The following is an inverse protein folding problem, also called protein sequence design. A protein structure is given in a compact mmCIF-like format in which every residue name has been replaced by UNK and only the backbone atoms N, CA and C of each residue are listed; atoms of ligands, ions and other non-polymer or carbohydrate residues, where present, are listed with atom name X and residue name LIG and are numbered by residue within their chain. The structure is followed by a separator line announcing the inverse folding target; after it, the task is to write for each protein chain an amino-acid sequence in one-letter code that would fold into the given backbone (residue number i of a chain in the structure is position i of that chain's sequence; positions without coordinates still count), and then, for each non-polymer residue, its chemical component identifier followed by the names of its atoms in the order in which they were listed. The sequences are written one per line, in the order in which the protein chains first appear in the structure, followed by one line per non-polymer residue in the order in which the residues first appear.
data_IF_722276297980
#
_entry.id   IF_722276297980
#
_cell.length_a   1.000
_cell.length_b   1.000
_cell.length_c   1.000
_cell.angle_alpha   90.00
_cell.angle_beta   90.00
_cell.angle_gamma   90.00
#
_symmetry.space_group_name_H-M   'P 1'
#
loop_
_entity.id
_entity.type
_entity.pdbx_description
1 polymer ?
#
# COMPACT_ATOMS: atom_id res chain seq x y z
N UNK A 1 8.70 20.30 0.39
CA UNK A 1 8.94 19.42 1.68
C UNK A 1 7.63 18.40 1.47
N UNK A 2 8.04 16.92 2.15
CA UNK A 2 7.36 15.70 1.74
C UNK A 2 6.86 15.42 3.25
N UNK A 3 7.30 16.02 4.20
CA UNK A 3 6.62 15.91 5.50
C UNK A 3 5.31 15.88 5.40
N UNK A 4 4.26 15.00 5.64
CA UNK A 4 2.61 15.25 5.56
C UNK A 4 2.44 15.50 6.85
N UNK A 5 1.35 16.94 6.71
CA UNK A 5 1.33 18.37 7.44
C UNK A 5 0.94 17.18 8.66
N UNK A 6 0.13 16.39 8.63
CA UNK A 6 -0.44 16.15 10.17
C UNK A 6 0.56 15.14 11.12
N UNK A 7 1.85 14.43 10.43
CA UNK A 7 2.82 14.22 11.35
C UNK A 7 3.49 15.29 11.84
N UNK A 8 3.94 16.42 11.31
CA UNK A 8 4.36 17.28 12.29
C UNK A 8 3.40 17.94 12.93
N UNK A 9 2.54 17.78 13.51
CA UNK A 9 1.19 17.79 14.88
C UNK A 9 0.57 17.18 15.71
N UNK A 10 0.88 16.02 15.29
CA UNK A 10 0.34 15.06 16.10
C UNK A 10 1.01 14.83 17.50
N UNK A 11 2.15 15.27 17.20
CA UNK A 11 2.96 14.98 18.74
C UNK A 11 3.54 13.14 18.97
N UNK A 12 3.28 12.51 17.99
CA UNK A 12 4.10 11.11 17.93
C UNK A 12 5.33 11.17 18.04
N UNK A 13 5.68 12.06 16.70
CA UNK A 13 7.11 11.99 16.01
C UNK A 13 7.82 13.17 16.68
N UNK A 14 9.36 12.84 16.68
CA UNK A 14 10.14 13.67 17.06
C UNK A 14 10.79 14.80 15.98
N UNK A 15 11.46 15.79 16.17
CA UNK A 15 11.55 16.31 14.97
C UNK A 15 12.68 16.01 14.38
N UNK A 16 14.03 15.00 15.49
CA UNK A 16 14.66 14.20 14.46
C UNK A 16 14.02 13.07 13.64
N UNK A 17 13.07 12.56 13.74
CA UNK A 17 11.86 11.29 12.74
C UNK A 17 11.66 12.17 11.93
N UNK A 18 11.31 13.20 12.04
CA UNK A 18 10.56 14.34 11.26
C UNK A 18 10.91 14.64 10.07
N UNK A 19 13.01 14.90 10.21
CA UNK A 19 13.59 15.44 9.54
C UNK A 19 14.03 14.35 8.16
N UNK A 20 13.84 12.98 8.39
CA UNK A 20 13.82 11.64 7.75
C UNK A 20 13.04 11.91 6.09
N UNK A 21 12.20 12.63 6.84
CA UNK A 21 11.25 12.76 5.10
C UNK A 21 12.15 13.76 4.29
N UNK A 22 11.75 13.33 2.54
CA UNK A 22 12.81 13.63 1.47
C UNK A 22 11.88 15.45 1.51
N UNK A 23 13.01 16.46 2.10
CA UNK A 23 12.89 17.65 1.56
C UNK A 23 13.72 18.77 0.35
N UNK A 24 12.84 18.97 -0.34
CA UNK A 24 14.09 19.34 -1.52
C UNK A 24 14.31 20.85 -1.12
N UNK A 25 13.63 21.25 0.26
CA UNK A 25 14.06 22.72 0.20
C UNK A 25 15.37 23.28 0.89
N UNK A 26 15.53 22.07 1.40
CA UNK A 26 16.89 21.74 2.81
C UNK A 26 17.91 21.66 1.73
N UNK A 27 18.18 21.46 0.50
CA UNK A 27 19.22 20.87 -0.12
C UNK A 27 19.67 22.30 -0.89
N UNK A 28 20.96 22.46 -0.69
CA UNK A 28 22.15 23.37 -1.97
C UNK A 28 20.91 23.76 -3.10
N UNK A 29 20.94 24.83 -3.35
CA UNK A 29 20.24 25.23 -4.97
C UNK A 29 21.35 24.60 -5.80
N UNK A 30 22.08 24.58 -5.94
CA UNK A 30 23.03 23.64 -6.68
C UNK A 30 22.92 22.35 -6.93
N UNK A 31 22.00 21.94 -6.15
CA UNK A 31 21.88 19.89 -5.88
C UNK A 31 21.26 19.43 -7.70
N UNK A 32 21.76 19.07 -7.82
CA UNK A 32 21.07 18.53 -9.30
C UNK A 32 20.55 16.75 -8.71
N UNK A 33 18.94 16.50 -9.48
CA UNK A 33 18.03 15.56 -8.80
C UNK A 33 18.42 14.54 -9.93
N UNK A 34 18.81 13.08 -9.69
CA UNK A 34 18.53 12.30 -10.41
C UNK A 34 17.37 12.22 -11.42
N UNK A 35 17.67 12.30 -12.48
CA UNK A 35 16.25 11.53 -13.62
C UNK A 35 16.10 10.37 -13.12
N UNK A 36 15.03 10.31 -12.69
CA UNK A 36 14.24 8.58 -12.18
C UNK A 36 14.05 7.82 -13.80
N UNK A 37 14.81 7.24 -14.27
CA UNK A 37 14.03 6.28 -15.67
C UNK A 37 13.27 5.05 -15.26
N UNK A 38 12.05 5.00 -15.03
CA UNK A 38 11.24 3.82 -14.10
C UNK A 38 11.68 2.65 -15.27
N UNK A 39 12.15 1.64 -15.10
CA UNK A 39 12.28 0.44 -16.12
C UNK A 39 11.42 -0.16 -16.42
N UNK A 40 10.21 -0.45 -15.31
CA UNK A 40 9.33 -0.96 -15.39
C UNK A 40 8.11 -0.45 -16.29
N UNK A 41 8.40 0.59 -16.81
CA UNK A 41 7.77 1.23 -18.03
C UNK A 41 7.91 0.38 -19.54
N UNK A 42 9.11 0.11 -19.53
CA UNK A 42 9.64 -0.53 -20.79
C UNK A 42 10.03 -2.24 -20.40
N UNK A 43 9.93 -2.72 -19.42
CA UNK A 43 9.52 -3.98 -19.69
C UNK A 43 7.95 -4.84 -19.51
N UNK A 44 7.81 -5.38 -19.98
CA UNK A 44 6.38 -6.61 -20.06
C UNK A 44 6.43 -7.27 -18.86
N UNK A 45 5.79 -6.83 -17.89
CA UNK A 45 4.86 -7.36 -16.83
C UNK A 45 4.14 -8.62 -17.35
N UNK A 46 4.33 -9.94 -16.41
CA UNK A 46 3.91 -11.11 -16.54
C UNK A 46 4.10 -11.82 -14.91
N UNK A 47 2.51 -11.09 -13.96
CA UNK A 47 2.37 -11.79 -12.72
C UNK A 47 2.74 -13.33 -13.33
N UNK A 48 2.50 -14.59 -13.82
CA UNK A 48 2.93 -15.92 -13.79
C UNK A 48 4.05 -16.10 -13.88
N UNK A 49 4.49 -15.27 -14.71
CA UNK A 49 6.11 -15.67 -15.21
C UNK A 49 6.80 -15.56 -13.88
N UNK A 50 6.16 -14.07 -13.13
CA UNK A 50 7.35 -13.70 -11.88
C UNK A 50 7.30 -14.58 -10.69
N UNK A 51 6.09 -15.13 -10.52
CA UNK A 51 5.41 -16.18 -9.81
C UNK A 51 6.38 -17.61 -10.07
N UNK A 52 6.66 -18.11 -10.88
CA UNK A 52 7.43 -18.88 -11.22
C UNK A 52 8.71 -19.12 -11.40
N UNK A 53 9.47 -17.53 -11.60
CA UNK A 53 10.36 -17.67 -11.75
C UNK A 53 11.13 -17.61 -10.07
N UNK A 54 10.79 -16.39 -8.86
CA UNK A 54 10.37 -16.68 -7.71
C UNK A 54 11.01 -18.01 -7.04
N UNK A 55 9.65 -18.93 -7.88
CA UNK A 55 9.43 -20.28 -6.96
C UNK A 55 10.82 -21.17 -7.29
N UNK A 56 11.11 -21.19 -8.64
CA UNK A 56 12.18 -21.78 -9.25
C UNK A 56 13.42 -20.96 -9.12
N UNK A 57 13.75 -20.32 -8.51
CA UNK A 57 15.02 -19.61 -7.32
C UNK A 57 14.51 -19.94 -6.40
N UNK A 58 14.11 -20.38 -5.64
CA UNK A 58 13.82 -20.85 -4.37
C UNK A 58 13.44 -19.38 -3.34
N UNK A 59 13.44 -18.27 -3.84
CA UNK A 59 13.43 -17.00 -3.11
C UNK A 59 11.73 -17.31 -2.40
N UNK A 60 11.36 -18.03 -2.18
CA UNK A 60 10.04 -18.23 -1.77
C UNK A 60 10.00 -19.59 -1.07
N UNK A 61 9.40 -19.97 0.46
CA UNK A 61 9.80 -21.08 0.91
C UNK A 61 8.74 -21.88 0.41
N UNK A 62 7.47 -21.69 -0.51
CA UNK A 62 6.67 -22.72 -1.09
C UNK A 62 5.99 -21.66 -2.02
N UNK A 63 5.44 -22.44 -3.45
CA UNK A 63 5.10 -21.62 -4.26
C UNK A 63 3.58 -20.70 -3.97
N UNK A 64 3.18 -21.39 -2.72
CA UNK A 64 1.90 -20.63 -2.44
C UNK A 64 2.10 -19.23 -1.53
N UNK A 65 3.40 -18.83 -1.34
CA UNK A 65 3.86 -17.87 -0.65
C UNK A 65 4.56 -16.87 -1.88
N UNK A 66 4.75 -17.34 -2.98
CA UNK A 66 4.51 -16.85 -4.26
C UNK A 66 3.20 -15.79 -4.51
N UNK A 67 2.23 -15.97 -3.92
CA UNK A 67 0.96 -15.27 -4.32
C UNK A 67 0.97 -13.97 -3.48
N UNK A 68 0.81 -12.72 -4.55
CA UNK A 68 0.77 -11.43 -3.70
C UNK A 68 -0.07 -10.77 -2.56
N UNK A 69 -0.87 -12.52 -2.36
CA UNK A 69 -2.01 -12.00 -1.34
C UNK A 69 -1.34 -12.25 0.05
N UNK A 70 -0.16 -13.28 -0.22
CA UNK A 70 0.55 -14.15 0.81
C UNK A 70 1.83 -13.15 1.39
N UNK A 71 2.54 -12.59 0.39
CA UNK A 71 3.74 -12.13 0.22
C UNK A 71 3.92 -10.91 0.77
N UNK A 72 2.62 -9.96 0.49
CA UNK A 72 2.74 -8.78 1.14
C UNK A 72 2.96 -8.68 2.70
N UNK A 73 3.05 -7.59 2.84
CA UNK A 73 3.79 -6.66 4.07
C UNK A 73 1.81 -6.99 4.91
N UNK A 74 2.05 -7.85 6.48
CA UNK A 74 0.78 -7.63 7.11
C UNK A 74 0.07 -6.36 7.46
N UNK A 75 0.80 -5.79 7.86
CA UNK A 75 -0.01 -3.95 7.69
C UNK A 75 -1.18 -4.02 6.52
N UNK A 76 -1.00 -4.60 5.53
CA UNK A 76 -1.75 -3.76 4.61
C UNK A 76 -2.83 -4.55 4.58
N UNK A 77 -3.30 -5.28 4.89
CA UNK A 77 -4.56 -6.41 5.69
C UNK A 77 -5.33 -5.54 6.62
N UNK A 78 -4.86 -4.79 7.44
CA UNK A 78 -5.40 -3.58 7.97
C UNK A 78 -6.03 -2.34 7.43
N UNK A 79 -5.18 -2.14 6.42
CA UNK A 79 -5.31 -0.79 5.47
C UNK A 79 -6.18 -1.32 4.38
N UNK A 80 -6.39 -1.99 3.88
CA UNK A 80 -7.68 -2.50 3.25
C UNK A 80 -8.93 -2.48 4.02
N UNK A 81 -8.76 -3.16 5.40
CA UNK A 81 -10.02 -3.32 6.16
C UNK A 81 -10.73 -1.47 6.37
N UNK A 82 -9.50 -0.89 6.99
CA UNK A 82 -9.81 0.47 6.79
C UNK A 82 -11.01 1.25 6.18
N UNK A 83 -10.24 1.18 4.81
CA UNK A 83 -11.07 0.99 3.57
C UNK A 83 -11.94 1.01 2.78
N UNK A 84 -12.02 -0.69 3.51
CA UNK A 84 -13.50 -1.59 3.22
C UNK A 84 -14.71 -1.22 4.13
N UNK A 85 -13.89 -0.60 5.91
CA UNK A 85 -15.25 -0.24 6.50
C UNK A 85 -15.70 1.22 5.69
N UNK A 86 -14.59 1.93 5.32
CA UNK A 86 -15.16 3.67 5.62
C UNK A 86 -15.60 3.87 4.23
N UNK A 87 -15.17 3.07 3.41
CA UNK A 87 -15.59 3.25 1.66
C UNK A 87 -16.00 2.38 0.54
N UNK A 88 -16.21 1.19 1.37
CA UNK A 88 -16.74 0.61 1.02
C UNK A 88 -16.32 -0.67 -0.65
N UNK A 89 -14.97 -0.46 -0.57
CA UNK A 89 -14.41 -0.82 -1.59
C UNK A 89 -12.69 -1.48 -1.17
N UNK A 90 -12.00 -2.07 -1.49
CA UNK A 90 -10.53 -2.30 -2.08
C UNK A 90 -9.53 -1.42 -2.43
N UNK A 91 -9.09 -0.84 -1.54
CA UNK A 91 -7.96 0.33 -2.41
C UNK A 91 -6.90 -0.16 -3.15
N UNK A 92 -6.69 -1.33 -3.39
CA UNK A 92 -5.87 -1.89 -4.64
C UNK A 92 -6.93 -2.21 -5.79
N UNK A 93 -8.16 -1.97 -5.90
CA UNK A 93 -8.90 -2.28 -6.96
C UNK A 93 -8.59 -1.64 -8.21
N UNK A 94 -8.42 -0.16 -8.17
CA UNK A 94 -7.67 0.25 -9.33
C UNK A 94 -6.91 0.09 -10.15
N UNK A 95 -5.50 -0.35 -9.24
CA UNK A 95 -4.48 -0.98 -9.77
C UNK A 95 -4.69 -2.58 -10.09
N UNK A 96 -5.33 -3.47 -9.82
CA UNK A 96 -5.55 -4.45 -10.30
C UNK A 96 -6.66 -4.65 -11.65
N UNK A 97 -7.31 -3.57 -11.46
CA UNK A 97 -7.79 -2.90 -12.76
C UNK A 97 -7.06 -3.11 -14.02
N UNK A 98 -6.35 -2.14 -13.22
CA UNK A 98 -5.29 -1.44 -14.93
C UNK A 98 -4.44 -2.71 -15.35
N UNK A 99 -3.66 -3.78 -13.97
CA UNK A 99 -2.88 -4.74 -14.56
C UNK A 99 -4.00 -6.02 -15.71
N UNK A 100 -5.47 -5.98 -15.51
CA UNK A 100 -6.29 -7.03 -15.78
C UNK A 100 -6.60 -6.48 -17.30
N UNK A 101 -6.70 -4.66 -17.51
CA UNK A 101 -6.57 -4.63 -19.02
C UNK A 101 -5.38 -4.59 -19.67
N UNK A 102 -4.18 -4.37 -18.89
CA UNK A 102 -2.98 -4.80 -19.77
C UNK A 102 -2.63 -6.16 -19.96
N UNK A 103 -3.29 -6.86 -19.58
CA UNK A 103 -3.22 -8.24 -19.50
C UNK A 103 -2.39 -8.87 -18.91
N UNK A 104 -1.89 -8.20 -17.59
CA UNK A 104 -0.68 -8.40 -17.04
C UNK A 104 -1.60 -9.04 -15.95
N UNK A 105 -2.69 -9.33 -15.73
CA UNK A 105 -3.23 -9.93 -14.46
C UNK A 105 -4.43 -11.08 -15.06
N UNK A 106 -4.94 -11.93 -14.57
CA UNK A 106 -5.40 -12.73 -14.78
C UNK A 106 -7.52 -12.20 -14.39
N UNK A 107 -8.31 -11.73 -15.40
CA UNK A 107 -9.65 -11.68 -15.22
C UNK A 107 -10.49 -13.01 -14.16
N UNK A 108 -10.27 -14.08 -14.74
CA UNK A 108 -11.03 -14.50 -14.54
C UNK A 108 -10.41 -15.02 -13.31
N UNK A 109 -9.28 -15.00 -12.81
CA UNK A 109 -8.69 -15.25 -11.29
C UNK A 109 -9.22 -14.58 -10.06
N UNK A 110 -9.20 -12.98 -10.30
CA UNK A 110 -9.38 -12.07 -9.85
C UNK A 110 -10.81 -11.73 -9.80
N UNK A 111 -11.28 -11.66 -10.52
CA UNK A 111 -13.08 -12.26 -10.53
C UNK A 111 -13.86 -12.65 -9.04
N UNK A 112 -13.05 -14.23 -9.07
CA UNK A 112 -13.31 -14.93 -7.79
C UNK A 112 -12.70 -14.61 -6.48
N UNK A 113 -11.51 -14.46 -7.14
CA UNK A 113 -10.60 -13.86 -5.93
C UNK A 113 -10.91 -12.53 -4.89
N UNK A 114 -11.03 -11.73 -5.48
CA UNK A 114 -11.35 -10.42 -5.15
C UNK A 114 -12.42 -10.14 -3.80
N UNK A 115 -13.74 -10.83 -4.39
CA UNK A 115 -14.74 -11.17 -3.88
C UNK A 115 -14.38 -11.60 -2.23
N UNK A 116 -13.67 -12.90 -2.12
CA UNK A 116 -13.38 -13.62 -1.43
C UNK A 116 -12.25 -13.18 -0.31
N UNK A 117 -11.26 -12.22 -0.67
CA UNK A 117 -10.43 -11.52 -0.17
C UNK A 117 -11.17 -10.42 0.75
N UNK A 118 -11.90 -9.62 -0.09
CA UNK A 118 -12.86 -8.50 0.61
C UNK A 118 -13.71 -9.52 2.14
N UNK A 119 -14.14 -10.19 1.71
CA UNK A 119 -14.99 -11.06 2.85
C UNK A 119 -14.39 -11.60 3.78
N UNK A 120 -13.15 -11.98 3.52
CA UNK A 120 -12.31 -12.79 4.59
C UNK A 120 -11.40 -11.19 5.25
N UNK A 121 -11.22 -10.05 4.77
CA UNK A 121 -10.91 -8.87 5.31
C UNK A 121 -11.87 -8.22 6.33
N UNK A 122 -13.18 -8.35 5.92
CA UNK A 122 -14.47 -7.48 6.54
C UNK A 122 -14.78 -8.45 7.92
N UNK A 123 -14.41 -9.27 7.72
CA UNK A 123 -14.90 -10.83 8.64
C UNK A 123 -13.38 -11.11 9.57
N UNK A 124 -12.00 -10.95 8.90
CA UNK A 124 -11.25 -11.18 9.95
C UNK A 124 -10.81 -12.24 10.23
N UNK A 125 -11.02 -13.46 9.10
CA UNK A 125 -11.15 -14.53 8.88
C UNK A 125 -10.25 -15.12 8.27
N UNK A 126 -9.28 -16.19 8.17
CA UNK A 126 -8.23 -17.12 7.59
C UNK A 126 -6.70 -16.04 7.53
N UNK A 127 -6.33 -15.21 6.00
CA UNK A 127 -5.66 -14.18 6.04
C UNK A 127 -6.05 -12.79 6.46
N UNK A 128 -7.16 -12.18 6.77
CA UNK A 128 -7.80 -11.56 7.39
C UNK A 128 -7.89 -11.50 8.78
N UNK A 129 -7.38 -12.10 9.53
CA UNK A 129 -6.58 -12.67 10.74
C UNK A 129 -5.59 -11.57 11.69
N UNK A 130 -4.63 -11.07 9.93
CA UNK A 130 -3.74 -10.36 10.13
C UNK A 130 -4.14 -8.80 10.44
N UNK A 131 -5.99 -8.68 10.47
CA UNK A 131 -5.72 -7.39 10.64
C UNK A 131 -6.04 -7.06 12.09
N UNK A 132 -7.09 -8.32 13.38
CA UNK A 132 -6.72 -8.45 14.29
C UNK A 132 -5.50 -8.32 15.17
N UNK A 133 -4.21 -8.96 14.72
CA UNK A 133 -3.20 -9.08 15.05
C UNK A 133 -2.36 -7.64 15.06
N UNK A 134 -2.93 -7.09 13.83
CA UNK A 134 -2.09 -5.35 13.71
C UNK A 134 -2.94 -4.49 14.41
N UNK A 135 -4.43 -4.63 14.61
CA UNK A 135 -4.94 -4.09 15.88
C UNK A 135 -4.43 -4.19 16.90
N UNK A 136 -3.93 -5.09 17.32
CA UNK A 136 -3.94 -5.38 19.05
C UNK A 136 -2.39 -5.26 18.74
N UNK A 137 -1.58 -5.25 18.35
CA UNK A 137 -0.25 -4.47 17.88
C UNK A 137 0.15 -3.49 18.30
N UNK A 138 -0.91 -2.21 17.56
CA UNK A 138 -0.75 -0.86 17.33
C UNK A 138 -1.86 -0.47 18.56
N UNK A 139 -2.43 -1.50 19.40
CA UNK A 139 -3.24 -0.84 20.19
C UNK A 139 -4.48 -0.03 19.95
N UNK A 140 -5.39 -0.67 18.45
CA UNK A 140 -6.21 -0.13 17.89
C UNK A 140 -7.67 -0.53 18.34
N UNK A 141 -8.69 -0.24 18.50
CA UNK A 141 -10.33 -0.57 18.46
C UNK A 141 -10.64 -0.28 16.96
N UNK A 142 -11.77 -0.57 16.92
CA UNK A 142 -12.52 -0.53 15.14
C UNK A 142 -13.03 0.52 15.27
N UNK A 143 -13.48 1.66 16.46
CA UNK A 143 -13.42 3.03 16.22
C UNK A 143 -12.24 3.78 15.98
N UNK A 144 -11.17 3.67 16.33
CA UNK A 144 -10.12 4.24 15.85
C UNK A 144 -9.88 4.49 14.27
N UNK A 145 -10.26 3.47 13.86
CA UNK A 145 -9.90 3.32 12.07
C UNK A 145 -11.30 4.17 11.67
N UNK A 146 -11.39 6.19 11.44
CA UNK A 146 -11.86 6.37 10.92
C UNK A 146 -10.96 7.96 10.07
N UNK A 147 -12.31 7.79 9.15
CA UNK A 147 -11.02 8.88 8.61
C UNK A 147 -12.65 10.02 8.61
N UNK A 148 -12.36 10.70 9.77
CA UNK A 148 -13.28 11.91 10.18
C UNK A 148 -12.64 13.68 10.11
N UNK A 149 -11.63 13.64 8.94
CA UNK A 149 -11.15 14.88 9.35
C UNK A 149 -11.89 15.35 7.72
N UNK A 150 -11.67 17.09 7.45
CA UNK A 150 -12.61 17.16 6.16
C UNK A 150 -11.59 17.26 4.80
N UNK A 151 -11.99 16.84 4.06
CA UNK A 151 -11.59 16.82 2.15
C UNK A 151 -10.15 17.63 2.38
N UNK A 152 -8.68 17.32 2.28
CA UNK A 152 -8.06 18.28 1.99
C UNK A 152 -7.47 18.11 3.32
N UNK A 153 -7.77 17.35 4.46
CA UNK A 153 -6.50 17.25 5.53
C UNK A 153 -5.31 15.98 5.97
N UNK A 154 -5.84 15.47 5.05
CA UNK A 154 -4.77 14.00 4.88
C UNK A 154 -4.02 14.71 2.92
N UNK A 155 -4.43 15.46 2.45
CA UNK A 155 -3.96 15.66 1.13
C UNK A 155 -1.86 16.24 1.24
N UNK A 156 -1.61 15.90 0.86
CA UNK A 156 0.02 16.33 0.93
C UNK A 156 -0.04 17.75 0.15
N UNK A 157 0.46 18.41 1.33
CA UNK A 157 0.52 20.28 0.47
C UNK A 157 1.01 20.13 -0.69
N UNK A 158 0.06 20.69 -1.54
CA UNK A 158 0.77 20.95 -2.87
C UNK A 158 1.74 21.93 -2.67
N UNK A 159 2.70 21.87 -3.75
CA UNK A 159 3.58 22.44 -3.70
C UNK A 159 3.33 23.47 -4.41
N UNK A 160 2.31 24.58 -4.37
CA UNK A 160 2.38 25.42 -4.81
C UNK A 160 2.85 26.64 -4.13
N UNK A 161 4.08 27.10 -4.23
CA UNK A 161 4.66 27.92 -4.61
C UNK A 161 5.97 27.99 -5.62
N UNK A 162 6.05 28.24 -6.24
CA UNK A 162 7.06 28.87 -7.35
C UNK A 162 7.36 30.33 -7.18
#
# INVERSE_FOLDING_TARGET
DWTPPHLATCGEFSEAELTAFYNPKKLPAATAFPRYLAPYHAWDYDQDKVIRKVTELGLVQRSSHASPIVSNYPINWLMMYSDLKQFGYNPYAPEFAALIRERKASLAYWRIMAPVVDFMIRNKLGLGREVRRSMEWLGLRDDDLRINLPKGAYDPPLLRDA
#
